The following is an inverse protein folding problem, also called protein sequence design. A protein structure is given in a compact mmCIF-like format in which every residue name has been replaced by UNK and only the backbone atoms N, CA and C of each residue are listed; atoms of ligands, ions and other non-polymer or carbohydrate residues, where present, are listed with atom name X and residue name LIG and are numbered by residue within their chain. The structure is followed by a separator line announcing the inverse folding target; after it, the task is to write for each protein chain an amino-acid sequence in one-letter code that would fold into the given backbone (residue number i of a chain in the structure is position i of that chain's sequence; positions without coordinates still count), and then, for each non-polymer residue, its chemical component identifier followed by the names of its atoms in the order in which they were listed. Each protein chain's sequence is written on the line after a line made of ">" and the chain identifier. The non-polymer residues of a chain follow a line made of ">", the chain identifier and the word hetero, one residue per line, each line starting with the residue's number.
data_IF_781003055450
#
_entry.id   IF_781003055450
#
_cell.length_a   1.000
_cell.length_b   1.000
_cell.length_c   1.000
_cell.angle_alpha   90.00
_cell.angle_beta   90.00
_cell.angle_gamma   90.00
#
_symmetry.space_group_name_H-M   'P 1'
#
loop_
_entity.id
_entity.type
_entity.pdbx_description
1 polymer ?
#
# COMPACT_ATOMS: atom_id res chain seq x y z
N UNK A 1 55.60 -0.04 -32.28
CA UNK A 1 55.42 1.07 -31.78
C UNK A 1 53.72 0.91 -31.56
N UNK A 2 53.49 0.09 -30.33
CA UNK A 2 51.85 -0.61 -29.64
C UNK A 2 52.23 -1.36 -28.69
N UNK A 3 53.01 -2.06 -27.87
CA UNK A 3 53.11 -2.24 -26.63
C UNK A 3 52.79 -2.47 -25.35
N UNK A 4 52.80 -1.02 -25.40
CA UNK A 4 53.09 -0.18 -23.40
C UNK A 4 51.43 -0.18 -23.13
N UNK A 5 50.56 0.00 -23.34
CA UNK A 5 48.89 -0.09 -22.90
C UNK A 5 48.28 -1.01 -21.82
N UNK A 6 49.08 -2.21 -21.25
CA UNK A 6 48.37 -2.98 -20.64
C UNK A 6 48.98 -3.07 -19.19
N UNK A 7 50.12 -2.28 -18.94
CA UNK A 7 51.16 -2.61 -17.42
C UNK A 7 50.18 -1.65 -16.68
N UNK A 8 49.01 -1.78 -16.04
CA UNK A 8 48.59 -1.17 -14.82
C UNK A 8 47.38 -1.39 -14.83
N UNK A 9 46.50 -2.52 -14.73
CA UNK A 9 45.70 -3.38 -13.87
C UNK A 9 46.46 -3.50 -12.72
N UNK A 10 45.66 -2.94 -11.32
CA UNK A 10 45.64 -3.19 -10.20
C UNK A 10 45.03 -4.86 -9.71
N UNK A 11 45.68 -5.47 -9.31
CA UNK A 11 45.58 -6.84 -8.32
C UNK A 11 43.92 -6.75 -8.17
N UNK A 12 42.92 -7.51 -8.49
CA UNK A 12 41.74 -7.31 -8.04
C UNK A 12 41.51 -7.22 -6.19
N UNK A 13 40.95 -6.71 -5.65
CA UNK A 13 40.55 -6.55 -4.74
C UNK A 13 39.99 -7.97 -4.00
N UNK A 14 41.21 -9.19 -3.09
CA UNK A 14 40.09 -10.24 -2.81
C UNK A 14 39.21 -9.60 -1.65
N UNK A 15 38.05 -10.84 -2.13
CA UNK A 15 37.26 -10.01 -0.63
C UNK A 15 37.61 -9.96 0.60
N UNK A 16 37.58 -9.41 0.99
CA UNK A 16 37.98 -9.56 3.26
C UNK A 16 36.67 -10.68 3.49
N UNK A 17 36.99 -11.53 4.20
CA UNK A 17 36.00 -12.05 5.15
C UNK A 17 34.88 -11.37 5.83
N UNK A 18 34.33 -10.32 5.53
CA UNK A 18 33.23 -10.01 6.37
C UNK A 18 32.50 -11.23 7.17
N UNK A 19 32.54 -11.25 8.39
CA UNK A 19 31.84 -11.87 9.17
C UNK A 19 30.77 -12.13 9.38
N UNK A 20 30.35 -12.99 8.76
CA UNK A 20 29.10 -13.93 8.49
C UNK A 20 28.12 -13.74 9.90
N UNK A 21 27.45 -12.45 9.52
CA UNK A 21 26.45 -12.05 10.61
C UNK A 21 25.58 -13.26 10.47
N UNK A 22 24.99 -13.81 11.48
CA UNK A 22 24.03 -14.96 11.27
C UNK A 22 22.84 -14.58 11.39
N UNK A 23 22.26 -14.47 9.90
CA UNK A 23 21.11 -13.83 10.03
C UNK A 23 20.09 -14.61 10.67
N UNK A 24 19.13 -13.43 11.24
CA UNK A 24 17.95 -13.97 11.76
C UNK A 24 17.44 -15.05 11.41
N UNK A 25 16.59 -16.13 12.00
CA UNK A 25 15.86 -17.05 11.33
C UNK A 25 14.81 -16.57 10.68
N UNK A 26 14.63 -16.97 9.09
CA UNK A 26 13.61 -15.96 8.35
C UNK A 26 12.17 -17.39 8.83
N UNK A 27 10.92 -16.07 9.18
CA UNK A 27 9.84 -16.17 9.39
C UNK A 27 9.44 -17.36 8.30
N UNK A 28 8.75 -18.62 9.10
CA UNK A 28 8.15 -20.08 8.20
C UNK A 28 7.02 -19.14 7.05
N UNK A 29 6.62 -19.62 6.58
CA UNK A 29 5.38 -19.52 5.18
C UNK A 29 4.62 -19.26 6.10
N UNK A 30 4.26 -20.45 7.27
CA UNK A 30 3.05 -19.93 7.93
C UNK A 30 3.10 -18.92 8.93
N UNK A 31 4.03 -18.20 9.21
CA UNK A 31 4.35 -17.19 10.25
C UNK A 31 4.54 -15.91 9.17
N UNK A 32 4.58 -15.73 8.40
CA UNK A 32 4.05 -14.71 7.07
C UNK A 32 3.09 -14.63 6.91
N UNK A 33 2.44 -16.01 6.45
CA UNK A 33 1.14 -15.59 6.34
C UNK A 33 0.17 -15.52 7.43
N UNK A 34 0.68 -15.54 8.74
CA UNK A 34 -0.01 -15.37 9.77
C UNK A 34 0.17 -13.58 9.79
N UNK A 35 1.47 -12.97 9.62
CA UNK A 35 1.60 -11.50 9.87
C UNK A 35 0.97 -11.04 9.01
N UNK A 36 0.68 -11.41 8.02
CA UNK A 36 -0.07 -11.06 6.94
C UNK A 36 -1.51 -10.22 7.14
N UNK A 37 -2.02 -11.47 8.34
CA UNK A 37 -3.53 -11.13 9.00
C UNK A 37 -3.10 -10.47 10.32
N UNK A 38 -2.84 -10.34 10.89
CA UNK A 38 -2.14 -9.69 12.32
C UNK A 38 -1.39 -8.61 12.47
N UNK A 39 -0.98 -7.96 11.56
CA UNK A 39 -0.27 -6.17 11.79
C UNK A 39 -1.07 -5.27 10.91
N UNK A 40 -2.12 -5.84 9.87
CA UNK A 40 -2.66 -4.91 8.99
C UNK A 40 -3.50 -3.82 9.58
N UNK A 41 -2.70 -2.45 9.43
CA UNK A 41 -3.66 -1.25 9.81
C UNK A 41 -4.93 -1.47 8.73
N UNK A 42 -3.99 -1.45 7.75
CA UNK A 42 -5.70 -1.36 6.36
C UNK A 42 -5.21 -2.51 5.92
N UNK A 43 -6.32 -3.61 5.53
CA UNK A 43 -6.52 -5.08 5.42
C UNK A 43 -6.09 -4.73 3.42
N UNK A 44 -5.40 -5.70 2.60
CA UNK A 44 -5.18 -5.47 1.15
C UNK A 44 -6.55 -5.61 0.75
N UNK A 45 -6.79 -5.40 -0.49
CA UNK A 45 -7.97 -5.70 -1.42
C UNK A 45 -7.56 -7.25 -1.55
N UNK A 46 -6.80 -8.08 -1.66
CA UNK A 46 -6.19 -9.59 -2.02
C UNK A 46 -6.79 -9.91 -1.01
N UNK A 47 -7.29 -9.54 0.74
CA UNK A 47 -8.54 -10.20 1.93
C UNK A 47 -9.46 -10.22 1.43
N UNK A 48 -9.76 -9.02 0.96
CA UNK A 48 -11.57 -8.77 0.32
C UNK A 48 -11.89 -9.34 -0.47
N UNK A 49 -11.19 -9.59 -1.60
CA UNK A 49 -10.92 -10.96 -2.63
C UNK A 49 -11.81 -12.42 -2.04
N UNK A 50 -11.51 -12.74 -1.35
CA UNK A 50 -11.94 -14.48 -0.39
C UNK A 50 -13.54 -14.04 -0.32
N UNK A 51 -14.19 -13.06 0.06
CA UNK A 51 -15.57 -12.66 0.35
C UNK A 51 -15.92 -12.08 -1.30
N UNK A 52 -15.52 -11.11 -1.43
CA UNK A 52 -16.16 -10.44 -2.87
C UNK A 52 -15.17 -10.69 -4.20
N UNK A 53 -14.93 -11.34 -4.64
CA UNK A 53 -14.12 -11.76 -5.96
C UNK A 53 -14.64 -11.33 -6.76
N UNK A 54 -16.04 -10.60 -7.07
CA UNK A 54 -16.71 -10.06 -8.01
C UNK A 54 -16.22 -8.38 -7.83
N UNK A 55 -16.11 -7.95 -7.05
CA UNK A 55 -16.08 -6.51 -6.65
C UNK A 55 -14.08 -6.41 -6.57
N UNK A 56 -13.51 -6.96 -6.25
CA UNK A 56 -11.74 -7.11 -6.41
C UNK A 56 -11.71 -7.45 -7.95
N UNK A 57 -12.20 -8.22 -8.93
CA UNK A 57 -11.72 -8.33 -10.14
C UNK A 57 -12.35 -6.78 -10.94
N UNK A 58 -13.57 -6.42 -10.54
CA UNK A 58 -13.93 -5.00 -11.24
C UNK A 58 -12.73 -4.10 -10.59
N UNK A 59 -12.29 -3.80 -9.43
CA UNK A 59 -11.32 -2.94 -8.78
C UNK A 59 -9.85 -3.10 -9.30
N UNK A 60 -9.58 -4.50 -9.68
CA UNK A 60 -8.29 -4.69 -9.98
C UNK A 60 -7.88 -4.52 -10.97
N UNK A 61 -8.67 -4.14 -12.31
CA UNK A 61 -8.20 -3.47 -13.37
C UNK A 61 -8.55 -2.32 -13.62
N UNK A 62 -9.12 -1.18 -12.50
CA UNK A 62 -9.59 0.27 -12.06
C UNK A 62 -8.22 1.11 -12.40
N UNK A 63 -8.60 1.74 -12.84
CA UNK A 63 -7.56 2.90 -12.68
C UNK A 63 -6.93 3.47 -11.12
N UNK A 64 -8.30 3.20 -10.21
CA UNK A 64 -7.71 3.11 -9.06
C UNK A 64 -6.91 2.73 -8.41
N UNK A 65 -6.98 1.03 -8.92
CA UNK A 65 -5.92 0.19 -8.10
C UNK A 65 -4.73 0.70 -8.95
N UNK A 66 -4.67 1.20 -10.39
CA UNK A 66 -3.47 1.39 -10.35
C UNK A 66 -2.69 2.74 -10.19
N UNK A 67 -3.28 3.40 -9.31
CA UNK A 67 -3.17 5.17 -9.45
C UNK A 67 -1.84 5.16 -8.84
N UNK A 68 -1.32 4.43 -7.86
CA UNK A 68 0.15 4.33 -7.11
C UNK A 68 1.27 3.82 -8.33
N UNK A 69 0.98 2.78 -8.89
CA UNK A 69 1.76 2.38 -9.59
C UNK A 69 1.83 2.73 -10.88
N UNK A 70 1.29 3.62 -11.38
CA UNK A 70 2.14 4.08 -13.03
C UNK A 70 2.66 4.51 -12.77
N UNK A 71 3.56 4.23 -13.92
CA UNK A 71 4.79 4.90 -14.12
C UNK A 71 4.87 5.99 -14.55
N UNK A 72 3.58 6.80 -15.53
CA UNK A 72 3.26 8.08 -15.42
C UNK A 72 3.43 8.87 -14.22
N UNK A 73 2.24 8.63 -13.19
CA UNK A 73 2.60 8.99 -11.91
C UNK A 73 3.80 9.07 -11.23
N UNK A 74 4.63 8.29 -11.15
CA UNK A 74 5.65 7.55 -10.46
C UNK A 74 7.08 8.82 -11.40
N UNK A 75 7.06 9.10 -12.47
CA UNK A 75 7.91 10.24 -13.33
C UNK A 75 7.75 11.26 -12.61
N UNK A 76 6.21 12.04 -12.84
CA UNK A 76 5.63 13.05 -12.47
C UNK A 76 6.29 13.47 -11.08
N UNK A 77 5.72 12.76 -10.32
CA UNK A 77 6.06 12.56 -8.60
C UNK A 77 7.40 13.15 -8.26
N UNK A 78 8.19 11.90 -8.83
CA UNK A 78 10.06 12.40 -8.36
C UNK A 78 10.15 13.54 -8.96
N UNK A 79 10.17 14.10 -10.63
CA UNK A 79 10.42 15.16 -10.72
C UNK A 79 10.17 16.68 -10.35
N UNK A 80 8.49 16.11 -9.47
CA UNK A 80 7.66 17.40 -8.81
C UNK A 80 8.64 17.49 -7.28
N UNK A 81 8.67 16.30 -6.79
CA UNK A 81 9.35 16.14 -5.61
C UNK A 81 11.04 16.88 -5.71
N UNK A 82 11.39 16.39 -6.79
CA UNK A 82 12.86 17.01 -6.85
C UNK A 82 13.27 18.63 -7.29
N UNK A 83 12.27 18.96 -8.38
CA UNK A 83 12.58 20.50 -8.36
C UNK A 83 11.55 21.38 -7.45
N UNK A 84 10.80 20.83 -6.42
CA UNK A 84 10.48 21.12 -5.21
C UNK A 84 10.99 21.23 -4.09
N UNK A 85 12.05 20.36 -4.09
CA UNK A 85 12.61 20.20 -2.79
C UNK A 85 11.65 19.00 -1.64
N UNK A 86 10.89 18.58 -2.10
CA UNK A 86 9.38 17.75 -1.53
C UNK A 86 8.57 19.14 -1.01
N UNK A 87 8.50 20.29 -1.20
CA UNK A 87 7.64 21.39 -0.87
C UNK A 87 6.04 21.28 -1.06
N UNK A 88 6.31 20.48 -2.28
CA UNK A 88 4.63 19.66 -2.72
C UNK A 88 4.20 18.70 -1.61
N UNK A 89 4.92 18.37 -0.61
CA UNK A 89 4.13 17.46 0.40
C UNK A 89 3.17 16.59 0.07
N UNK A 90 2.18 16.05 0.74
CA UNK A 90 1.26 14.83 0.53
C UNK A 90 0.38 15.33 -0.75
N UNK A 91 0.47 16.57 -1.95
CA UNK A 91 -0.38 16.79 -2.56
C UNK A 91 -0.25 15.30 -3.52
N UNK A 92 0.28 14.92 -4.19
CA UNK A 92 0.04 13.40 -4.96
C UNK A 92 -0.86 12.44 -4.33
N UNK A 93 0.18 11.97 -3.22
CA UNK A 93 -0.46 10.58 -2.91
C UNK A 93 -1.76 10.41 -1.83
N UNK A 94 -2.32 12.01 -1.68
CA UNK A 94 -3.84 12.19 -1.20
C UNK A 94 -5.02 11.52 -2.24
N UNK A 95 -4.10 11.27 -3.55
CA UNK A 95 -5.25 10.90 -4.28
C UNK A 95 -5.00 9.04 -5.05
N UNK A 96 -3.44 9.31 -4.72
CA UNK A 96 -2.28 8.43 -5.32
C UNK A 96 -2.74 6.78 -4.77
N UNK A 97 -2.05 7.11 -3.29
CA UNK A 97 -2.45 6.29 -2.29
C UNK A 97 -2.60 6.80 -0.93
N UNK A 98 -4.18 7.05 -0.62
CA UNK A 98 -4.52 7.28 0.79
C UNK A 98 -3.83 6.75 1.91
N UNK A 99 -3.72 5.34 1.76
CA UNK A 99 -3.16 4.29 2.91
C UNK A 99 -1.72 4.83 3.01
N UNK A 100 -1.00 5.13 2.14
CA UNK A 100 -0.02 5.75 2.46
C UNK A 100 0.36 7.04 3.16
N UNK A 101 -0.40 7.56 2.74
CA UNK A 101 -1.01 9.06 3.39
C UNK A 101 -0.74 8.80 5.09
N UNK A 102 -2.57 8.09 5.13
CA UNK A 102 -2.84 8.12 6.46
C UNK A 102 -1.43 7.41 7.24
N UNK A 103 -0.59 6.39 6.27
CA UNK A 103 0.66 5.77 7.69
C UNK A 103 1.81 6.88 7.35
N UNK A 104 1.79 7.77 7.03
CA UNK A 104 2.69 8.65 7.23
C UNK A 104 4.07 8.75 6.30
N UNK A 105 3.69 8.02 5.20
CA UNK A 105 5.03 7.19 4.78
C UNK A 105 6.02 8.88 3.92
N UNK A 106 6.86 8.54 3.86
CA UNK A 106 7.72 9.49 2.97
C UNK A 106 6.74 9.89 1.57
N UNK A 107 6.63 10.80 0.84
CA UNK A 107 6.62 11.19 -0.67
C UNK A 107 8.13 10.97 -1.08
N UNK A 108 8.96 10.65 -1.21
CA UNK A 108 10.32 10.19 -1.71
C UNK A 108 10.45 8.71 -0.87
N UNK A 109 9.77 8.03 -0.82
CA UNK A 109 9.81 6.21 -0.77
C UNK A 109 9.36 5.77 -1.73
N UNK A 110 10.28 4.71 -2.03
CA UNK A 110 10.59 3.91 -2.78
C UNK A 110 9.22 3.11 -3.01
N UNK A 111 8.46 2.69 -3.84
CA UNK A 111 7.52 1.43 -3.94
C UNK A 111 7.95 0.07 -3.66
N UNK A 112 9.36 -0.56 -3.06
CA UNK A 112 9.40 -1.17 -2.96
C UNK A 112 9.72 -1.23 -1.19
N UNK A 113 9.88 0.02 -1.12
CA UNK A 113 9.70 0.64 0.88
C UNK A 113 8.25 0.24 0.98
N UNK A 114 7.38 0.86 0.39
CA UNK A 114 6.01 1.29 0.71
C UNK A 114 5.25 -0.05 1.45
N UNK A 115 4.40 0.31 2.91
CA UNK A 115 3.43 -0.88 3.31
C UNK A 115 3.06 -1.46 1.44
N UNK A 116 2.38 -3.00 2.20
CA UNK A 116 2.00 -3.87 0.65
C UNK A 116 0.44 -3.00 0.30
N UNK A 117 -0.48 -2.61 1.32
CA UNK A 117 -1.49 -2.20 0.91
C UNK A 117 -1.51 -0.67 0.77
N UNK A 118 -0.35 0.31 0.31
CA UNK A 118 -0.22 1.29 -0.08
C UNK A 118 -0.05 1.23 -1.64
N UNK A 119 0.66 0.50 -1.73
CA UNK A 119 0.96 0.70 -3.40
C UNK A 119 -0.59 -0.01 -4.09
N UNK A 120 -1.53 -0.71 -3.29
CA UNK A 120 -2.68 -1.06 -4.10
C UNK A 120 -3.19 0.21 -4.39
N UNK A 121 -2.89 1.95 -4.29
CA UNK A 121 -3.51 2.69 -4.74
C UNK A 121 -4.92 3.07 -4.31
N UNK A 122 -5.61 3.27 -4.50
CA UNK A 122 -7.00 3.32 -4.23
C UNK A 122 -7.76 2.04 -3.74
N UNK A 123 -7.44 1.65 -2.65
CA UNK A 123 -7.68 0.22 -2.24
C UNK A 123 -9.27 0.57 -1.23
N UNK A 124 -9.94 -0.91 -1.10
CA UNK A 124 -11.52 -1.26 -0.56
C UNK A 124 -11.50 -0.29 0.92
N UNK A 125 -10.92 -0.16 1.38
CA UNK A 125 -10.83 0.86 2.77
C UNK A 125 -10.32 2.24 2.66
N UNK A 126 -10.21 2.80 1.14
CA UNK A 126 -10.25 4.17 0.76
C UNK A 126 -11.26 4.29 1.30
N UNK A 127 -12.65 3.95 0.42
CA UNK A 127 -14.21 4.21 0.10
C UNK A 127 -14.69 3.29 1.51
N UNK A 128 -14.08 2.78 2.32
CA UNK A 128 -14.87 1.65 3.02
C UNK A 128 -14.88 1.64 4.67
N UNK A 129 -13.70 2.30 4.72
CA UNK A 129 -13.49 2.94 6.03
C UNK A 129 -13.02 4.59 6.68
N UNK A 130 -13.39 5.14 5.30
CA UNK A 130 -13.56 7.08 5.55
C UNK A 130 -13.86 6.93 7.44
N UNK A 131 -12.97 7.97 8.25
CA UNK A 131 -13.65 8.31 9.35
C UNK A 131 -14.03 9.71 9.72
N UNK A 132 -13.36 10.70 9.00
CA UNK A 132 -13.81 11.76 8.58
C UNK A 132 -13.83 12.91 7.33
N UNK A 133 -14.13 13.43 7.20
CA UNK A 133 -14.16 14.37 5.91
C UNK A 133 -13.39 15.68 6.75
N UNK A 134 -12.31 15.27 5.83
CA UNK A 134 -11.03 16.61 5.82
C UNK A 134 -11.16 17.68 4.99
N UNK A 135 -12.46 18.56 5.76
CA UNK A 135 -13.34 19.45 5.16
C UNK A 135 -12.15 21.11 4.15
N UNK A 136 -11.05 20.69 4.50
CA UNK A 136 -10.66 22.04 3.59
C UNK A 136 -8.98 21.64 2.43
N UNK A 137 -8.88 20.36 2.57
CA UNK A 137 -8.53 19.91 1.24
C UNK A 137 -8.51 18.50 0.86
N UNK A 138 -9.07 18.78 -0.34
CA UNK A 138 -9.59 17.77 -1.54
C UNK A 138 -9.24 16.87 -1.14
N UNK A 139 -9.03 15.41 -0.93
CA UNK A 139 -8.38 14.03 -0.90
C UNK A 139 -7.83 13.71 -0.09
N UNK A 140 -7.81 14.44 1.08
CA UNK A 140 -7.21 14.46 2.46
C UNK A 140 -7.99 13.71 3.34
N UNK A 141 -8.46 12.17 3.31
CA UNK A 141 -9.39 11.50 3.79
C UNK A 141 -8.68 10.46 5.13
N UNK A 142 -9.22 10.57 6.19
CA UNK A 142 -8.86 10.02 7.30
C UNK A 142 -9.62 8.88 7.59
N UNK A 143 -8.62 7.54 7.48
CA UNK A 143 -9.47 5.92 7.29
C UNK A 143 -9.34 5.73 8.78
N UNK A 144 -10.02 4.93 9.00
CA UNK A 144 -10.43 4.14 10.23
C UNK A 144 -9.18 3.27 10.32
N UNK A 145 -8.11 3.25 10.79
CA UNK A 145 -7.43 1.77 11.24
C UNK A 145 -7.80 0.67 11.78
N UNK A 146 -7.65 -0.50 11.86
CA UNK A 146 -8.21 -1.91 12.01
C UNK A 146 -7.82 -3.03 10.98
N UNK A 147 -7.63 -3.87 11.90
CA UNK A 147 -8.06 -5.78 10.81
C UNK A 147 -9.46 -5.89 10.17
N UNK A 148 -9.25 -7.18 9.74
CA UNK A 148 -10.58 -7.45 8.65
C UNK A 148 -12.00 -7.45 9.69
N UNK A 149 -11.72 -7.49 11.12
CA UNK A 149 -12.87 -7.58 11.76
C UNK A 149 -13.28 -6.02 11.87
N UNK A 150 -12.59 -5.06 11.70
CA UNK A 150 -12.95 -3.66 12.05
C UNK A 150 -14.08 -3.19 11.22
N UNK A 151 -15.43 -2.18 11.69
CA UNK A 151 -16.61 -2.13 10.35
C UNK A 151 -15.92 -1.63 9.55
N UNK A 152 -16.41 -2.26 8.39
CA UNK A 152 -16.63 -1.90 7.14
C UNK A 152 -18.01 -1.02 6.71
N UNK A 153 -17.96 0.09 6.26
CA UNK A 153 -18.77 0.71 6.14
C UNK A 153 -19.64 0.70 4.19
N UNK A 154 -20.66 0.44 4.44
CA UNK A 154 -20.86 0.17 3.08
C UNK A 154 -21.99 0.55 2.08
N UNK A 155 -22.47 0.89 1.11
CA UNK A 155 -23.67 1.76 0.22
C UNK A 155 -24.83 1.33 0.66
N UNK A 156 -25.71 2.38 1.32
CA UNK A 156 -27.20 1.98 1.87
C UNK A 156 -28.08 1.48 0.85
N UNK A 157 -28.70 0.97 0.94
CA UNK A 157 -30.35 0.66 0.49
C UNK A 157 -30.63 -0.66 -0.46
N UNK A 158 -29.62 -1.56 -0.93
CA UNK A 158 -29.97 -2.69 -1.90
C UNK A 158 -30.66 -3.76 -1.12
N UNK A 159 -31.37 -4.50 -1.79
CA UNK A 159 -32.07 -5.77 -1.14
C UNK A 159 -31.16 -6.95 -0.29
N UNK A 160 -29.68 -6.81 -0.95
CA UNK A 160 -28.81 -7.34 -0.09
C UNK A 160 -28.56 -7.16 0.71
N UNK A 161 -27.99 -6.02 1.00
CA UNK A 161 -27.80 -5.20 2.37
C UNK A 161 -28.79 -5.20 3.52
N UNK A 162 -29.87 -5.05 3.04
CA UNK A 162 -31.03 -5.15 3.65
C UNK A 162 -31.24 -7.29 4.48
N UNK A 163 -30.98 -7.58 3.69
CA UNK A 163 -31.18 -9.12 3.92
C UNK A 163 -30.00 -9.15 5.14
N UNK A 164 -28.26 -8.92 4.65
CA UNK A 164 -27.56 -8.90 5.78
C UNK A 164 -27.62 -7.88 7.13
N UNK A 165 -28.17 -7.15 6.93
CA UNK A 165 -28.49 -6.28 7.93
C UNK A 165 -29.90 -7.02 9.18
N UNK A 166 -30.56 -8.18 8.50
CA UNK A 166 -31.66 -8.75 8.74
C UNK A 166 -31.28 -9.60 10.13
N UNK A 167 -29.59 -10.47 9.18
CA UNK A 167 -29.44 -11.57 9.79
C UNK A 167 -28.08 -11.70 10.62
N UNK A 168 -27.63 -10.56 11.49
CA UNK A 168 -26.63 -10.10 12.45
C UNK A 168 -25.54 -11.28 12.54
N UNK A 169 -26.40 -11.99 13.24
CA UNK A 169 -25.46 -12.77 13.86
C UNK A 169 -24.61 -13.90 12.29
N UNK A 170 -24.93 -14.01 11.42
CA UNK A 170 -24.21 -14.46 10.07
C UNK A 170 -23.44 -13.79 9.66
N UNK A 171 -23.84 -12.17 9.93
CA UNK A 171 -22.57 -11.39 9.12
C UNK A 171 -21.95 -10.47 9.91
N UNK A 172 -21.90 -10.36 11.18
CA UNK A 172 -20.89 -9.51 11.85
C UNK A 172 -21.61 -7.75 11.43
N UNK A 173 -22.41 -8.17 11.15
CA UNK A 173 -22.93 -6.23 10.91
C UNK A 173 -22.88 -5.38 11.99
N UNK A 174 -22.10 -4.33 12.00
CA UNK A 174 -22.25 -3.51 13.40
C UNK A 174 -23.01 -1.97 12.60
N UNK A 175 -24.13 -1.96 13.27
CA UNK A 175 -24.95 -0.32 13.31
C UNK A 175 -24.80 0.35 14.22
N UNK A 176 -24.18 1.24 13.61
CA UNK A 176 -24.22 2.92 14.51
C UNK A 176 -25.23 3.41 14.37
#
# INVERSE_FOLDING_TARGET
>A
AGDDLLKGAKPAMQPTKEAEAEAAPQPSADEEHKNLFVENKYPSANTCAVCHPKQYTEWSVSQHAYAQLSPVFMAMQMTINSKTSGTNGDFCIRCHTQVGMNLQESVNISNLDRHPTSREGITCVVCHRVNERYGKVSGRLALKEGDLFTPIYGPKGDAELKRVLSEPDKYRVVTD
#
